data_IF_064696982708
#
_entry.id   IF_064696982708
#
_cell.length_a   1.000
_cell.length_b   1.000
_cell.length_c   1.000
_cell.angle_alpha   90.00
_cell.angle_beta   90.00
_cell.angle_gamma   90.00
#
_symmetry.space_group_name_H-M   'P 1'
#
loop_
_entity.id
_entity.type
_entity.pdbx_description
1 polymer ?
#
# COMPACT_ATOMS: atom_id res chain seq x y z
N UNK A 1 96.62 -1.84 33.59
CA UNK A 1 96.39 -3.06 33.56
C UNK A 1 95.01 -3.22 34.23
N UNK A 2 94.10 -3.71 33.19
CA UNK A 2 92.67 -4.21 33.54
C UNK A 2 92.68 -5.48 34.06
N UNK A 3 91.65 -5.86 35.13
CA UNK A 3 92.07 -7.09 35.59
C UNK A 3 90.44 -7.86 34.57
N UNK A 4 90.69 -8.79 33.76
CA UNK A 4 90.45 -9.70 33.15
C UNK A 4 89.60 -10.74 34.09
N UNK A 5 88.33 -10.51 34.34
CA UNK A 5 87.18 -11.20 34.93
C UNK A 5 87.42 -12.89 34.48
N UNK A 6 88.55 -13.36 34.77
CA UNK A 6 88.26 -15.34 34.59
C UNK A 6 87.16 -15.59 35.18
N UNK A 7 85.61 -15.86 34.43
CA UNK A 7 84.84 -16.73 34.59
C UNK A 7 85.19 -18.36 35.37
N UNK A 8 84.58 -18.05 36.28
CA UNK A 8 84.63 -19.81 36.73
C UNK A 8 84.27 -20.79 35.83
N UNK A 9 84.66 -22.16 35.50
CA UNK A 9 84.46 -23.34 35.03
C UNK A 9 82.76 -23.32 34.62
N UNK A 10 82.60 -23.27 36.32
CA UNK A 10 80.92 -23.38 36.62
C UNK A 10 79.96 -22.51 36.11
N UNK A 11 80.58 -21.41 36.27
CA UNK A 11 79.90 -20.15 35.58
C UNK A 11 79.87 -20.06 34.02
N UNK A 12 80.46 -20.39 33.36
CA UNK A 12 80.46 -20.43 32.08
C UNK A 12 79.59 -21.51 31.58
N UNK A 13 80.06 -22.85 32.18
CA UNK A 13 78.58 -23.85 31.80
C UNK A 13 76.99 -23.61 32.37
N UNK A 14 76.87 -22.89 33.30
CA UNK A 14 75.67 -22.33 33.65
C UNK A 14 75.46 -20.85 32.57
N UNK A 15 75.85 -20.51 32.29
CA UNK A 15 75.83 -19.13 30.88
C UNK A 15 75.35 -19.88 29.41
N UNK A 16 76.35 -21.04 29.55
CA UNK A 16 76.09 -21.63 28.25
C UNK A 16 74.64 -22.67 28.40
N UNK A 17 74.52 -23.09 29.34
CA UNK A 17 73.03 -23.70 29.37
C UNK A 17 71.82 -22.95 29.62
N UNK A 18 72.13 -21.86 29.72
CA UNK A 18 71.32 -20.61 29.79
C UNK A 18 70.92 -20.04 28.34
N UNK A 19 72.30 -19.72 27.85
CA UNK A 19 72.11 -19.16 26.38
C UNK A 19 71.29 -20.70 25.43
N UNK A 20 71.37 -22.16 25.41
CA UNK A 20 71.34 -23.04 24.85
C UNK A 20 69.65 -23.22 24.99
N UNK A 21 69.21 -23.05 26.18
CA UNK A 21 67.90 -22.32 26.65
C UNK A 21 66.68 -21.35 25.85
N UNK A 22 67.50 -20.49 26.03
CA UNK A 22 67.03 -19.02 25.34
C UNK A 22 66.96 -19.37 23.81
N UNK A 23 68.03 -20.23 22.97
CA UNK A 23 67.87 -19.85 21.98
C UNK A 23 67.06 -21.49 21.02
N UNK A 24 66.62 -21.95 22.23
CA UNK A 24 65.73 -22.95 22.51
C UNK A 24 64.18 -22.41 22.47
N UNK A 25 64.04 -21.69 22.79
CA UNK A 25 63.07 -20.79 23.15
C UNK A 25 62.38 -19.65 21.88
N UNK A 26 63.42 -18.82 21.12
CA UNK A 26 63.44 -18.35 20.13
C UNK A 26 63.28 -18.98 19.18
N UNK A 27 63.82 -20.32 19.03
CA UNK A 27 64.06 -21.06 17.62
C UNK A 27 62.00 -21.30 18.07
N UNK A 28 61.53 -21.61 19.15
CA UNK A 28 60.11 -22.24 19.44
C UNK A 28 59.28 -20.75 18.79
N UNK A 29 59.51 -19.90 19.47
CA UNK A 29 58.89 -18.52 19.32
C UNK A 29 58.98 -18.09 17.63
N UNK A 30 59.85 -18.45 16.99
CA UNK A 30 60.08 -17.65 15.85
C UNK A 30 59.22 -19.41 14.96
N UNK A 31 59.23 -20.35 14.68
CA UNK A 31 58.34 -21.15 14.28
C UNK A 31 56.97 -21.11 14.70
N UNK A 32 56.16 -20.40 16.00
CA UNK A 32 55.70 -20.24 16.27
C UNK A 32 54.61 -19.52 15.46
N UNK A 33 55.45 -18.42 15.56
CA UNK A 33 55.36 -16.94 14.12
C UNK A 33 55.01 -17.48 12.97
N UNK A 34 56.15 -18.30 12.47
CA UNK A 34 55.68 -18.47 10.93
C UNK A 34 54.54 -19.62 10.70
N UNK A 35 54.21 -20.39 11.68
CA UNK A 35 52.56 -20.92 11.77
C UNK A 35 51.64 -20.22 11.46
N UNK A 36 51.69 -19.33 12.40
CA UNK A 36 50.40 -18.40 12.59
C UNK A 36 50.21 -17.62 11.79
N UNK A 37 51.75 -17.14 10.76
CA UNK A 37 51.01 -16.10 9.82
C UNK A 37 50.92 -16.55 8.55
N UNK A 38 51.33 -18.50 8.29
CA UNK A 38 50.50 -19.03 7.31
C UNK A 38 49.53 -19.02 7.55
N UNK A 39 48.77 -20.02 8.72
CA UNK A 39 47.40 -19.90 8.89
C UNK A 39 46.53 -18.65 8.73
N UNK A 40 47.40 -17.40 9.30
CA UNK A 40 46.52 -16.03 8.78
C UNK A 40 46.27 -15.84 7.19
N UNK A 41 47.37 -15.86 6.76
CA UNK A 41 47.60 -15.87 5.07
C UNK A 41 46.58 -16.76 4.02
N UNK A 42 46.72 -18.07 4.56
CA UNK A 42 45.61 -19.19 3.88
C UNK A 42 44.35 -18.65 4.42
N UNK A 43 43.61 -18.03 5.74
CA UNK A 43 42.77 -17.61 5.99
C UNK A 43 42.33 -16.15 5.16
N UNK A 44 43.10 -15.41 5.45
CA UNK A 44 42.71 -13.87 4.17
C UNK A 44 42.50 -14.89 2.66
N UNK A 45 43.27 -15.87 2.16
CA UNK A 45 43.30 -15.57 0.97
C UNK A 45 41.43 -16.72 0.81
N UNK A 46 41.06 -17.75 1.66
CA UNK A 46 40.05 -17.99 1.42
C UNK A 46 38.56 -17.15 1.79
N UNK A 47 38.74 -16.03 2.44
CA UNK A 47 38.33 -14.84 3.09
C UNK A 47 37.71 -14.44 1.39
N UNK A 48 39.37 -13.94 0.79
CA UNK A 48 38.88 -13.18 -0.98
C UNK A 48 38.33 -13.96 -1.44
N UNK A 49 38.54 -15.52 -1.29
CA UNK A 49 37.83 -16.27 -2.63
C UNK A 49 36.61 -16.27 -2.41
N UNK A 50 35.90 -16.39 -1.09
CA UNK A 50 34.46 -16.54 -0.63
C UNK A 50 33.81 -15.41 -0.89
N UNK A 51 34.05 -14.32 -0.78
CA UNK A 51 34.00 -12.85 -0.74
C UNK A 51 33.97 -13.01 -2.31
N UNK A 52 34.53 -13.04 -3.30
CA UNK A 52 34.12 -12.70 -5.13
C UNK A 52 33.33 -13.84 -5.35
N UNK A 53 32.75 -15.01 -4.59
CA UNK A 53 32.00 -15.37 -4.95
C UNK A 53 30.63 -15.29 -4.95
N UNK A 54 30.51 -15.03 -2.98
CA UNK A 54 29.15 -13.87 -2.72
C UNK A 54 28.65 -12.99 -3.59
N UNK A 55 29.97 -12.31 -3.91
CA UNK A 55 30.16 -10.67 -4.77
C UNK A 55 29.25 -10.96 -6.33
N UNK A 56 29.53 -12.56 -6.92
CA UNK A 56 29.15 -12.69 -8.11
C UNK A 56 27.88 -13.14 -7.99
N UNK A 57 27.64 -13.95 -6.82
CA UNK A 57 26.35 -14.35 -6.95
C UNK A 57 25.51 -13.82 -6.84
N UNK A 58 25.78 -12.48 -5.94
CA UNK A 58 24.92 -11.10 -5.71
C UNK A 58 24.74 -10.49 -7.17
N UNK A 59 25.23 -10.48 -7.85
CA UNK A 59 25.71 -9.36 -9.25
C UNK A 59 24.32 -10.65 -9.77
N UNK A 60 24.64 -11.77 -10.01
CA UNK A 60 23.76 -12.64 -10.84
C UNK A 60 22.17 -12.92 -10.38
N UNK A 61 22.15 -12.48 -8.90
CA UNK A 61 20.85 -12.72 -8.69
C UNK A 61 20.05 -11.29 -8.61
N UNK A 62 20.72 -10.48 -8.20
CA UNK A 62 20.12 -8.93 -8.86
C UNK A 62 19.64 -8.66 -10.90
N UNK A 63 20.52 -9.49 -11.40
CA UNK A 63 20.27 -9.59 -12.53
C UNK A 63 18.64 -10.22 -13.55
N UNK A 64 18.81 -11.41 -12.40
CA UNK A 64 17.43 -12.40 -12.48
C UNK A 64 16.48 -11.85 -12.01
N UNK A 65 16.51 -10.78 -10.74
CA UNK A 65 15.10 -10.29 -9.98
C UNK A 65 14.64 -9.36 -10.85
N UNK A 66 15.75 -8.52 -11.64
CA UNK A 66 15.48 -7.74 -12.52
C UNK A 66 15.01 -7.88 -13.61
N UNK A 67 15.31 -9.04 -14.35
CA UNK A 67 14.71 -9.86 -15.47
C UNK A 67 13.04 -10.15 -14.99
N UNK A 68 13.19 -10.53 -14.17
CA UNK A 68 12.11 -11.42 -13.58
C UNK A 68 10.68 -10.17 -12.82
N UNK A 69 11.23 -8.80 -12.97
CA UNK A 69 10.43 -7.89 -12.51
C UNK A 69 10.64 -7.31 -13.81
N UNK A 70 10.81 -6.75 -14.79
CA UNK A 70 10.71 -6.27 -16.27
C UNK A 70 9.45 -7.19 -16.90
N UNK A 71 10.00 -8.80 -16.71
CA UNK A 71 8.80 -9.39 -17.26
C UNK A 71 7.36 -9.06 -16.85
N UNK A 72 7.50 -9.22 -15.52
CA UNK A 72 6.01 -8.85 -14.73
C UNK A 72 5.52 -7.89 -14.86
N UNK A 73 6.19 -6.66 -15.22
CA UNK A 73 6.16 -5.66 -15.62
C UNK A 73 5.17 -5.32 -16.81
N UNK A 74 6.08 -6.12 -17.89
CA UNK A 74 5.41 -6.11 -19.11
C UNK A 74 3.71 -6.95 -19.38
N UNK A 75 3.89 -7.99 -18.11
CA UNK A 75 2.34 -8.88 -18.08
C UNK A 75 1.35 -7.87 -17.84
N UNK A 76 1.81 -7.15 -16.76
CA UNK A 76 1.39 -6.22 -15.99
C UNK A 76 0.23 -5.06 -17.02
N UNK A 77 1.16 -4.90 -17.65
CA UNK A 77 0.63 -3.39 -18.67
C UNK A 77 0.04 -3.96 -19.76
N UNK A 78 0.24 -5.17 -20.23
CA UNK A 78 -0.48 -6.10 -21.56
C UNK A 78 -2.08 -6.33 -20.59
N UNK A 79 -2.22 -6.52 -19.77
CA UNK A 79 -3.09 -6.80 -18.78
C UNK A 79 -4.14 -5.31 -19.04
N UNK A 80 -3.22 -4.50 -18.28
CA UNK A 80 -4.20 -3.14 -18.37
C UNK A 80 -4.47 -2.74 -19.48
N UNK A 81 -4.04 -2.38 -20.55
CA UNK A 81 -4.13 -2.28 -21.21
C UNK A 81 -5.03 -3.37 -22.57
N UNK A 82 -5.44 -4.82 -22.31
CA UNK A 82 -6.60 -5.55 -22.57
C UNK A 82 -7.86 -4.96 -21.87
N UNK A 83 -7.55 -5.00 -20.89
CA UNK A 83 -8.78 -4.54 -19.83
C UNK A 83 -8.97 -3.11 -20.04
N UNK A 84 -8.53 -1.62 -20.34
CA UNK A 84 -8.89 -0.46 -20.68
C UNK A 84 -9.92 -0.65 -22.45
N UNK A 85 -8.79 -1.66 -23.33
CA UNK A 85 -9.69 -1.82 -24.49
C UNK A 85 -11.26 -2.75 -24.25
N UNK A 86 -11.26 -3.27 -23.06
CA UNK A 86 -12.55 -4.10 -22.98
C UNK A 86 -13.46 -3.16 -22.54
N UNK A 87 -13.30 -2.61 -21.12
CA UNK A 87 -13.65 -1.68 -21.02
C UNK A 87 -14.54 -0.55 -21.78
N UNK A 88 -13.81 0.15 -22.77
CA UNK A 88 -14.07 1.48 -23.61
C UNK A 88 -15.10 0.47 -25.03
N UNK A 89 -14.82 -0.87 -25.17
CA UNK A 89 -15.78 -1.57 -26.04
C UNK A 89 -16.82 -2.24 -25.50
N UNK A 90 -16.68 -2.45 -24.23
CA UNK A 90 -18.07 -2.94 -23.43
C UNK A 90 -19.35 -1.89 -23.13
N UNK A 91 -18.73 -0.24 -22.63
CA UNK A 91 -19.42 0.86 -22.45
C UNK A 91 -20.07 0.82 -23.65
N UNK A 92 -19.82 1.14 -24.98
CA UNK A 92 -21.02 1.43 -25.87
C UNK A 92 -21.50 0.91 -26.19
N UNK A 93 -21.79 -1.02 -26.00
CA UNK A 93 -23.15 -1.33 -26.29
C UNK A 93 -23.93 -1.37 -25.03
N UNK A 94 -23.48 -1.05 -23.29
CA UNK A 94 -23.77 -1.04 -22.27
C UNK A 94 -24.50 0.27 -22.15
N UNK A 95 -24.02 1.38 -22.41
CA UNK A 95 -24.86 2.74 -22.63
C UNK A 95 -26.10 2.45 -23.76
N UNK A 96 -26.11 1.97 -24.69
CA UNK A 96 -27.17 1.84 -25.49
C UNK A 96 -28.16 0.76 -24.86
N UNK A 97 -27.97 -0.17 -24.45
CA UNK A 97 -29.10 -0.79 -23.62
C UNK A 97 -29.60 -0.35 -22.54
N UNK A 98 -28.67 0.50 -21.70
CA UNK A 98 -29.27 1.51 -20.72
C UNK A 98 -30.41 2.67 -21.32
N UNK A 99 -29.88 3.52 -22.87
CA UNK A 99 -31.16 4.00 -23.28
C UNK A 99 -32.48 3.94 -23.87
N UNK A 100 -31.93 2.19 -24.48
CA UNK A 100 -33.13 1.41 -24.70
C UNK A 100 -34.27 1.58 -23.75
N UNK A 101 -33.62 0.85 -22.42
CA UNK A 101 -33.92 0.58 -21.05
C UNK A 101 -35.23 1.75 -20.63
N UNK A 102 -34.12 2.98 -20.92
CA UNK A 102 -34.83 4.31 -20.12
C UNK A 102 -35.99 4.62 -20.96
N UNK A 103 -35.93 4.41 -22.41
CA UNK A 103 -36.84 4.91 -23.34
C UNK A 103 -38.23 3.76 -23.27
N UNK A 104 -37.61 2.77 -22.99
CA UNK A 104 -38.52 1.36 -23.18
C UNK A 104 -39.76 1.98 -21.76
N UNK A 105 -39.04 1.91 -20.23
CA UNK A 105 -39.37 2.57 -19.20
C UNK A 105 -40.41 3.82 -19.08
N UNK A 106 -39.58 4.80 -19.49
CA UNK A 106 -40.67 6.19 -20.23
C UNK A 106 -42.48 6.17 -20.32
N UNK A 107 -42.06 4.84 -21.61
CA UNK A 107 -43.16 4.52 -22.35
C UNK A 107 -44.17 3.07 -21.98
N UNK A 108 -43.40 2.46 -20.66
CA UNK A 108 -44.46 1.22 -20.03
C UNK A 108 -45.66 1.66 -19.89
N UNK A 109 -46.57 0.65 -20.51
CA UNK A 109 -47.93 0.86 -20.16
C UNK A 109 -48.24 -0.02 -18.89
N UNK A 110 -47.66 -1.14 -18.50
CA UNK A 110 -47.74 -1.64 -16.98
C UNK A 110 -46.66 -1.44 -16.19
N UNK A 111 -47.30 -1.48 -14.79
CA UNK A 111 -46.76 -1.07 -13.69
C UNK A 111 -45.59 -2.37 -13.20
N UNK A 112 -45.44 -3.80 -13.85
CA UNK A 112 -45.01 -4.37 -14.38
C UNK A 112 -43.52 -4.60 -14.98
N UNK A 113 -44.49 -4.13 -16.03
CA UNK A 113 -42.98 -4.00 -17.11
C UNK A 113 -42.13 -3.05 -16.66
N UNK A 114 -42.73 -1.67 -16.19
CA UNK A 114 -41.80 -0.65 -15.42
C UNK A 114 -40.58 -1.37 -15.03
N UNK A 115 -40.74 -2.03 -13.63
CA UNK A 115 -40.29 -2.47 -12.06
C UNK A 115 -39.26 -3.64 -13.26
N UNK A 116 -39.77 -4.23 -14.08
CA UNK A 116 -38.74 -4.85 -14.47
C UNK A 116 -37.71 -3.78 -15.85
N UNK A 117 -38.15 -2.90 -16.35
CA UNK A 117 -37.47 -2.21 -16.92
C UNK A 117 -36.27 -1.20 -15.26
N UNK A 118 -36.53 -1.10 -14.40
CA UNK A 118 -36.46 -0.11 -13.55
C UNK A 118 -35.27 -1.62 -13.24
N UNK A 119 -35.47 -2.64 -12.57
CA UNK A 119 -34.34 -3.52 -12.18
C UNK A 119 -33.34 -3.96 -13.41
N UNK A 120 -33.66 -3.43 -14.36
CA UNK A 120 -32.32 -4.22 -15.71
C UNK A 120 -31.70 -3.07 -15.76
N UNK A 121 -32.03 -1.63 -15.56
CA UNK A 121 -31.47 -0.47 -15.61
C UNK A 121 -30.89 -0.62 -14.57
N UNK A 122 -30.72 -0.76 -13.42
CA UNK A 122 -30.49 -0.94 -11.82
C UNK A 122 -29.50 -1.88 -12.06
N UNK A 123 -29.30 -3.21 -12.94
CA UNK A 123 -28.19 -3.84 -13.15
C UNK A 123 -27.34 -3.48 -14.13
N UNK A 124 -27.65 -2.77 -14.90
CA UNK A 124 -26.78 -2.29 -16.26
C UNK A 124 -26.48 -0.96 -15.34
N UNK A 125 -26.73 -0.17 -14.92
CA UNK A 125 -25.47 0.65 -13.81
C UNK A 125 -24.33 0.00 -12.81
N UNK A 126 -24.90 -0.66 -12.50
CA UNK A 126 -24.50 -1.66 -11.35
C UNK A 126 -23.06 -2.64 -12.14
N UNK A 127 -22.94 -3.12 -13.50
CA UNK A 127 -21.84 -3.43 -14.24
C UNK A 127 -21.30 -2.35 -14.63
N UNK A 128 -21.69 -1.18 -15.05
CA UNK A 128 -21.14 0.28 -15.42
C UNK A 128 -20.09 0.76 -14.45
N UNK A 129 -20.63 0.46 -13.16
CA UNK A 129 -19.66 1.05 -12.07
C UNK A 129 -18.42 -0.10 -11.61
N UNK A 130 -18.96 -1.53 -11.52
CA UNK A 130 -17.67 -2.51 -11.34
C UNK A 130 -16.52 -2.18 -12.48
N UNK A 131 -17.04 -2.40 -13.46
CA UNK A 131 -16.29 -1.88 -14.58
C UNK A 131 -15.05 -0.44 -14.66
N UNK A 132 -15.87 0.48 -14.56
CA UNK A 132 -15.24 1.68 -14.08
C UNK A 132 -14.05 1.45 -12.77
N UNK A 133 -14.59 0.62 -11.48
CA UNK A 133 -13.89 0.74 -10.74
C UNK A 133 -12.29 -0.25 -11.02
N UNK A 134 -12.81 -1.55 -11.98
CA UNK A 134 -11.83 -2.59 -12.51
C UNK A 134 -10.75 -1.30 -13.38
N UNK A 135 -11.20 -0.70 -14.16
CA UNK A 135 -10.22 0.31 -14.61
C UNK A 135 -9.51 1.15 -13.99
N UNK A 136 -9.85 1.91 -13.16
CA UNK A 136 -9.23 2.65 -12.02
C UNK A 136 -7.79 1.61 -11.47
N UNK A 137 -8.77 0.86 -10.70
CA UNK A 137 -7.79 -0.18 -10.11
C UNK A 137 -6.14 -0.56 -11.14
N UNK A 138 -7.06 -1.02 -12.09
CA UNK A 138 -5.68 -1.36 -13.42
C UNK A 138 -4.63 0.27 -13.78
N UNK A 139 -5.63 1.17 -13.56
CA UNK A 139 -4.72 2.46 -13.76
C UNK A 139 -3.74 2.78 -12.29
N UNK A 140 -3.81 2.38 -11.30
CA UNK A 140 -3.05 2.04 -10.33
C UNK A 140 -2.03 1.76 -9.92
N UNK A 141 -1.96 0.49 -10.48
CA UNK A 141 -0.51 -0.20 -11.08
C UNK A 141 0.06 -0.12 -11.94
N UNK A 142 0.14 1.34 -12.31
CA UNK A 142 1.51 2.15 -13.02
C UNK A 142 1.80 3.16 -12.13
N UNK A 143 2.96 3.34 -12.37
CA UNK A 143 3.45 4.52 -11.37
C UNK A 143 3.11 6.00 -12.31
N UNK A 144 2.30 6.33 -11.48
CA UNK A 144 1.78 7.98 -12.72
C UNK A 144 2.49 8.82 -11.63
N UNK A 145 3.46 9.55 -11.90
CA UNK A 145 3.78 11.04 -11.06
C UNK A 145 2.43 11.94 -11.05
N UNK A 146 1.45 11.52 -10.13
CA UNK A 146 0.57 12.72 -9.83
C UNK A 146 1.35 13.80 -8.67
N UNK A 147 1.13 14.86 -9.38
CA UNK A 147 1.48 16.17 -7.86
C UNK A 147 0.56 16.14 -6.82
N UNK A 148 1.74 15.78 -5.77
CA UNK A 148 1.07 15.90 -4.13
C UNK A 148 1.15 17.19 -4.25
N UNK A 149 0.26 17.53 -3.37
CA UNK A 149 -0.32 19.24 -3.15
C UNK A 149 -1.00 19.94 -2.03
N UNK A 150 -1.17 21.07 -1.79
CA UNK A 150 -2.20 21.16 -0.57
C UNK A 150 -3.90 21.12 -1.41
N UNK A 151 -4.26 20.26 -0.39
CA UNK A 151 -6.11 20.64 -0.72
C UNK A 151 -6.87 20.93 0.55
N UNK A 152 -7.41 22.00 -0.18
CA UNK A 152 -8.95 22.81 0.26
C UNK A 152 -9.36 21.88 1.16
N UNK A 153 -9.48 21.60 2.10
CA UNK A 153 -10.57 20.24 2.98
C UNK A 153 -11.87 21.00 2.59
N UNK A 154 -12.25 22.29 3.02
CA UNK A 154 -13.77 22.36 2.88
C UNK A 154 -13.97 22.92 1.65
N UNK A 155 -13.03 23.18 0.61
CA UNK A 155 -13.84 23.02 -1.39
C UNK A 155 -14.38 21.20 -1.18
N UNK A 156 -13.17 20.39 -0.30
CA UNK A 156 -13.24 19.10 -0.88
C UNK A 156 -15.24 18.31 -0.39
N UNK A 157 -15.06 18.60 0.64
CA UNK A 157 -16.52 18.46 1.61
C UNK A 157 -18.09 19.24 1.13
N UNK A 158 -17.52 20.08 0.64
CA UNK A 158 -18.73 21.26 0.08
C UNK A 158 -19.36 20.22 -1.36
N UNK A 159 -18.06 20.34 -2.45
CA UNK A 159 -18.19 19.50 -3.22
C UNK A 159 -18.88 17.91 -3.49
N UNK A 160 -18.40 17.28 -2.28
CA UNK A 160 -19.04 16.00 -2.14
C UNK A 160 -20.50 15.75 -1.71
N UNK A 161 -20.67 16.77 -0.30
CA UNK A 161 -22.20 17.09 -0.29
C UNK A 161 -23.04 17.64 -1.86
N UNK A 162 -22.31 18.47 -1.92
CA UNK A 162 -23.32 18.66 -3.29
C UNK A 162 -23.63 18.14 -4.09
N UNK A 163 -22.62 16.86 -4.60
CA UNK A 163 -22.87 16.06 -5.44
C UNK A 163 -23.34 14.59 -4.96
N UNK A 164 -23.45 14.45 -4.15
CA UNK A 164 -24.47 13.39 -3.45
C UNK A 164 -25.62 13.39 -2.97
N UNK A 165 -25.80 14.76 -2.76
CA UNK A 165 -27.14 15.46 -1.32
C UNK A 165 -28.11 14.72 -2.56
N UNK A 166 -28.47 14.73 -3.72
CA UNK A 166 -29.34 14.63 -4.22
C UNK A 166 -30.37 12.74 -4.09
N UNK A 167 -28.63 12.32 -4.22
CA UNK A 167 -28.88 10.28 -4.16
C UNK A 167 -29.04 10.16 -3.23
N UNK A 168 -28.66 10.54 -2.11
CA UNK A 168 -28.53 10.68 -0.35
C UNK A 168 -30.25 10.74 -0.26
N UNK A 169 -30.60 12.16 -0.41
CA UNK A 169 -32.48 12.32 -0.15
C UNK A 169 -33.48 11.20 -1.13
N UNK A 170 -33.06 10.65 -2.29
CA UNK A 170 -33.68 9.51 -3.01
C UNK A 170 -33.95 8.03 -2.15
N UNK A 171 -32.26 8.16 -1.46
CA UNK A 171 -32.16 6.82 -0.91
C UNK A 171 -33.02 6.99 0.60
N UNK A 172 -33.69 8.07 0.82
CA UNK A 172 -33.79 8.23 2.43
C UNK A 172 -33.27 8.66 3.37
N UNK A 173 -31.76 9.51 2.79
CA UNK A 173 -30.84 9.27 3.39
C UNK A 173 -30.84 11.05 3.60
N UNK A 174 -30.66 11.75 4.99
CA UNK A 174 -30.01 12.99 5.19
C UNK A 174 -28.43 13.13 4.86
N UNK A 175 -28.10 13.66 3.79
CA UNK A 175 -26.50 13.97 3.98
C UNK A 175 -26.23 15.38 4.52
N UNK A 176 -25.45 15.06 5.56
CA UNK A 176 -24.80 16.08 6.58
C UNK A 176 -23.53 16.32 6.41
N UNK A 177 -22.51 17.63 5.97
CA UNK A 177 -21.55 17.92 5.87
C UNK A 177 -21.03 18.82 7.11
N UNK A 178 -20.14 18.30 7.52
CA UNK A 178 -19.59 19.18 8.61
C UNK A 178 -18.13 19.42 8.47
N UNK A 179 -17.46 20.55 8.44
CA UNK A 179 -16.18 21.12 8.72
C UNK A 179 -15.96 21.57 10.42
N UNK A 180 -15.13 20.96 10.91
CA UNK A 180 -14.43 21.24 12.26
C UNK A 180 -13.03 21.14 12.29
N UNK A 181 -12.01 21.96 11.46
CA UNK A 181 -10.88 22.08 11.73
C UNK A 181 -11.07 23.20 12.21
N UNK A 182 -9.68 24.08 13.12
CA UNK A 182 -9.59 24.93 13.75
C UNK A 182 -9.04 25.80 13.61
N UNK A 183 -8.22 25.93 11.70
CA UNK A 183 -7.60 26.66 11.22
C UNK A 183 -7.87 26.90 9.57
N UNK A 184 -7.05 27.23 9.37
CA UNK A 184 -6.82 27.15 8.10
C UNK A 184 -6.19 26.36 7.06
N UNK A 185 -6.27 24.96 7.48
CA UNK A 185 -5.95 23.64 7.72
C UNK A 185 -5.95 22.92 5.97
N UNK A 186 -4.66 22.62 5.17
CA UNK A 186 -4.82 22.20 4.00
C UNK A 186 -4.29 20.69 3.98
N UNK A 187 -4.94 19.60 3.60
CA UNK A 187 -4.13 18.86 3.50
C UNK A 187 -3.02 18.16 2.72
N UNK A 188 -2.46 17.40 2.63
CA UNK A 188 -1.66 17.08 1.74
C UNK A 188 -1.66 15.87 1.25
N UNK A 189 -2.26 16.14 -0.32
CA UNK A 189 -2.08 15.06 -1.15
C UNK A 189 -2.70 14.81 -2.12
N UNK A 190 -3.41 14.01 -2.69
CA UNK A 190 -3.74 13.79 -4.62
C UNK A 190 -5.39 14.22 -4.70
N UNK A 191 -5.60 15.18 -4.80
CA UNK A 191 -7.11 15.41 -4.84
C UNK A 191 -8.03 14.62 -5.39
N UNK A 192 -7.77 14.42 -6.52
CA UNK A 192 -8.56 13.20 -7.36
C UNK A 192 -8.85 11.96 -6.55
N UNK A 193 -7.80 11.68 -5.92
CA UNK A 193 -7.72 10.25 -5.25
C UNK A 193 -8.62 10.62 -3.76
N UNK A 194 -8.59 11.61 -3.20
CA UNK A 194 -9.05 11.72 -2.07
C UNK A 194 -11.16 11.97 -2.69
N UNK A 195 -10.86 12.92 -3.60
CA UNK A 195 -12.26 13.18 -4.40
C UNK A 195 -13.12 11.25 -4.68
N UNK A 196 -12.35 10.52 -5.01
CA UNK A 196 -12.46 9.21 -5.53
C UNK A 196 -12.86 8.48 -3.90
N UNK A 197 -12.23 8.25 -3.74
CA UNK A 197 -11.89 7.85 -2.02
C UNK A 197 -13.17 8.05 -1.23
N UNK A 198 -13.69 9.52 -1.12
CA UNK A 198 -15.12 9.89 -0.44
C UNK A 198 -16.43 9.36 -1.41
N UNK A 199 -16.10 9.83 -2.67
CA UNK A 199 -17.39 8.89 -3.48
C UNK A 199 -17.21 7.99 -3.25
N UNK A 200 -16.35 6.92 -3.19
CA UNK A 200 -16.49 5.62 -2.85
C UNK A 200 -17.30 5.06 -1.65
N UNK A 201 -16.96 5.77 -0.40
CA UNK A 201 -17.49 5.61 1.03
C UNK A 201 -18.61 6.17 0.99
N UNK A 202 -18.90 7.24 0.62
CA UNK A 202 -20.21 7.98 -0.11
C UNK A 202 -21.07 6.84 -0.75
N UNK A 203 -20.68 6.62 -1.71
CA UNK A 203 -21.85 5.43 -2.60
C UNK A 203 -21.68 4.18 -1.87
N UNK A 204 -20.91 3.97 -1.00
CA UNK A 204 -21.19 2.22 -0.12
C UNK A 204 -22.26 2.75 0.72
N UNK A 205 -22.13 4.05 1.77
CA UNK A 205 -23.10 4.19 2.87
C UNK A 205 -24.32 4.93 2.39
N UNK A 206 -25.20 4.99 1.05
CA UNK A 206 -25.88 4.83 0.50
C UNK A 206 -26.31 3.60 0.18
N UNK A 207 -25.56 2.29 -0.16
CA UNK A 207 -26.03 1.47 -0.83
C UNK A 207 -26.33 0.40 0.06
N UNK A 208 -25.85 0.29 1.57
CA UNK A 208 -25.65 -0.28 2.54
C UNK A 208 -26.54 0.17 3.95
N UNK A 209 -26.39 1.60 3.28
CA UNK A 209 -27.00 2.39 4.97
C UNK A 209 -28.09 2.11 4.68
N UNK A 210 -29.24 2.39 5.93
CA UNK A 210 -30.43 2.55 6.45
C UNK A 210 -30.78 3.95 6.11
N UNK A 211 -32.41 4.26 6.45
CA UNK A 211 -32.91 5.34 6.27
C UNK A 211 -32.63 6.51 7.91
N UNK A 212 -32.30 7.22 7.48
CA UNK A 212 -31.32 8.56 8.40
C UNK A 212 -30.78 9.36 8.12
N UNK A 213 -29.31 9.87 9.26
CA UNK A 213 -28.55 10.39 8.57
C UNK A 213 -27.11 9.35 8.25
N UNK A 214 -26.63 10.37 7.06
CA UNK A 214 -25.35 9.96 6.35
C UNK A 214 -24.74 11.32 6.05
N UNK A 215 -23.34 11.38 7.56
CA UNK A 215 -22.88 12.43 8.13
C UNK A 215 -21.60 12.28 7.18
N UNK A 216 -20.55 13.45 6.50
CA UNK A 216 -19.17 13.63 6.28
C UNK A 216 -18.56 14.54 6.70
N UNK A 217 -17.43 14.60 7.44
CA UNK A 217 -16.99 15.41 8.47
C UNK A 217 -15.32 15.68 8.15
N UNK A 218 -14.77 16.56 8.22
CA UNK A 218 -13.32 17.04 8.60
C UNK A 218 -13.33 17.46 9.73
N UNK A 219 -11.77 16.77 10.29
CA UNK A 219 -11.58 17.34 11.64
C UNK A 219 -10.44 17.28 11.76
N UNK A 220 -9.83 18.04 12.51
CA UNK A 220 -8.25 17.98 12.76
C UNK A 220 -7.55 17.34 13.96
N UNK A 221 -6.27 16.28 13.98
CA UNK A 221 -5.83 15.45 14.64
C UNK A 221 -4.31 15.89 14.50
N UNK A 222 -3.39 14.96 15.78
CA UNK A 222 -1.92 15.24 16.19
C UNK A 222 -1.12 14.79 14.86
N UNK A 223 -1.94 13.77 13.91
CA UNK A 223 -1.62 13.41 12.59
C UNK A 223 -1.73 14.05 11.51
N UNK A 224 -2.48 14.91 11.47
CA UNK A 224 -3.15 15.55 10.31
C UNK A 224 -4.49 15.88 10.31
N UNK A 225 -5.48 15.91 9.10
CA UNK A 225 -6.96 16.25 8.70
C UNK A 225 -7.40 14.89 8.84
N UNK A 226 -8.44 14.07 9.66
CA UNK A 226 -9.01 13.35 9.06
C UNK A 226 -10.76 13.70 8.40
N UNK A 227 -10.83 12.95 7.69
CA UNK A 227 -12.34 12.81 6.70
C UNK A 227 -12.55 11.65 7.12
N UNK A 228 -14.13 11.68 7.16
CA UNK A 228 -14.87 10.62 7.85
C UNK A 228 -16.18 10.55 7.48
N UNK A 229 -16.82 9.65 7.03
CA UNK A 229 -18.22 9.42 6.48
C UNK A 229 -18.47 8.16 7.38
N UNK A 230 -19.89 8.88 7.96
CA UNK A 230 -20.46 8.06 8.93
C UNK A 230 -21.89 7.65 8.68
N UNK A 231 -22.36 6.65 8.61
CA UNK A 231 -24.00 5.80 8.17
C UNK A 231 -24.42 5.31 9.57
N UNK A 232 -25.85 5.36 8.89
CA UNK A 232 -26.47 4.44 10.18
C UNK A 232 -26.85 3.28 9.90
N UNK A 233 -25.90 2.53 9.32
CA UNK A 233 -26.31 1.35 8.62
C UNK A 233 -26.21 0.04 9.58
N UNK A 234 -26.66 -1.35 9.05
CA UNK A 234 -26.62 -2.76 10.24
C UNK A 234 -25.06 -2.93 10.38
N UNK A 235 -24.04 -2.09 10.18
CA UNK A 235 -22.59 -2.07 10.83
C UNK A 235 -21.88 -3.88 9.92
N UNK A 236 -20.73 -3.73 10.05
CA UNK A 236 -19.92 -4.96 9.51
C UNK A 236 -19.62 -5.94 10.48
N UNK A 237 -19.72 -6.85 10.26
CA UNK A 237 -19.81 -8.19 11.95
C UNK A 237 -17.96 -7.93 11.78
N UNK A 238 -17.26 -8.29 10.45
CA UNK A 238 -15.90 -8.30 10.78
C UNK A 238 -14.96 -7.30 9.59
N UNK A 239 -14.64 -6.51 10.47
CA UNK A 239 -13.74 -5.53 9.13
C UNK A 239 -12.34 -5.84 8.93
N UNK A 240 -11.67 -6.65 9.71
CA UNK A 240 -10.34 -7.30 9.77
C UNK A 240 -10.12 -7.43 8.41
N UNK A 241 -10.88 -8.58 7.61
CA UNK A 241 -10.37 -8.78 6.40
C UNK A 241 -10.38 -7.74 5.10
N UNK A 242 -11.10 -6.35 5.54
CA UNK A 242 -10.91 -4.88 4.51
C UNK A 242 -10.04 -4.12 5.07
N UNK A 243 -9.37 -4.05 6.33
CA UNK A 243 -8.32 -3.77 6.60
C UNK A 243 -6.80 -4.57 5.86
N UNK A 244 -6.94 -5.77 5.75
CA UNK A 244 -5.59 -6.96 5.32
C UNK A 244 -5.34 -5.97 3.94
N UNK A 245 -3.81 -5.97 3.92
CA UNK A 245 -3.38 -5.50 2.01
C UNK A 245 -3.46 -6.72 1.78
N UNK A 246 -3.27 -8.31 1.82
CA UNK A 246 -3.97 -9.13 0.57
C UNK A 246 -5.45 -9.81 0.53
N UNK A 247 -6.14 -9.17 1.08
CA UNK A 247 -7.44 -9.36 0.81
C UNK A 247 -8.01 -8.59 -0.81
N UNK A 248 -8.05 -9.59 -1.79
CA UNK A 248 -8.72 -10.07 -2.82
C UNK A 248 -9.78 -10.63 -2.83
N UNK A 249 -10.63 -10.99 -2.60
CA UNK A 249 -11.95 -11.77 -2.06
C UNK A 249 -12.33 -11.38 -3.65
N UNK A 250 -12.31 -11.92 -4.96
CA UNK A 250 -12.98 -11.87 -6.01
C UNK A 250 -14.11 -12.65 -6.04
N UNK A 251 -14.59 -13.52 -5.24
CA UNK A 251 -15.03 -14.69 -5.18
C UNK A 251 -16.37 -14.51 -4.35
N UNK A 252 -16.67 -13.35 -3.87
CA UNK A 252 -18.03 -13.16 -2.88
C UNK A 252 -18.70 -12.45 -3.79
N UNK A 253 -19.76 -13.06 -4.70
CA UNK A 253 -20.49 -12.34 -5.27
C UNK A 253 -21.65 -11.15 -4.81
N UNK A 254 -21.14 -10.69 -4.16
CA UNK A 254 -21.70 -9.42 -3.46
C UNK A 254 -20.89 -7.65 -3.76
N UNK A 255 -20.09 -7.62 -4.45
CA UNK A 255 -19.44 -6.63 -4.83
C UNK A 255 -18.41 -5.22 -4.24
N UNK A 256 -18.69 -6.07 -2.58
CA UNK A 256 -18.01 -5.56 -1.59
C UNK A 256 -16.60 -5.21 -1.61
N UNK A 257 -16.20 -6.07 -2.38
CA UNK A 257 -14.19 -6.32 -1.92
C UNK A 257 -13.55 -5.37 -2.79
N UNK A 258 -13.61 -4.94 -4.13
CA UNK A 258 -13.44 -3.78 -5.39
C UNK A 258 -13.35 -2.38 -4.66
N UNK A 259 -14.83 -1.97 -4.00
CA UNK A 259 -14.47 -0.47 -3.71
C UNK A 259 -13.43 -0.71 -2.80
N UNK A 260 -13.58 -1.36 -1.41
CA UNK A 260 -12.48 -1.24 -0.02
C UNK A 260 -11.14 -1.20 -0.74
N UNK A 261 -10.77 -2.27 -2.04
CA UNK A 261 -9.29 -2.44 -2.20
C UNK A 261 -8.70 -1.34 -2.97
N UNK A 262 -9.71 -0.86 -3.92
CA UNK A 262 -9.57 0.65 -4.47
C UNK A 262 -9.25 1.46 -3.55
N UNK A 263 -9.81 1.98 -2.44
CA UNK A 263 -9.56 2.85 -1.36
C UNK A 263 -8.41 2.93 -0.65
N UNK A 264 -7.74 1.35 -0.65
CA UNK A 264 -6.77 0.96 -0.22
C UNK A 264 -6.09 1.58 -1.11
N UNK A 265 -5.94 1.43 -2.04
CA UNK A 265 -4.81 1.54 -3.05
C UNK A 265 -4.62 3.13 -3.30
N UNK A 266 -5.32 3.99 -3.53
CA UNK A 266 -5.77 5.20 -3.45
C UNK A 266 -5.43 5.94 -2.44
N UNK A 267 -5.67 5.52 -1.27
CA UNK A 267 -5.05 5.96 0.16
C UNK A 267 -3.57 5.99 0.79
N UNK A 268 -3.22 4.37 0.01
CA UNK A 268 -1.51 4.19 0.33
C UNK A 268 -1.01 5.12 -1.01
N UNK A 269 -1.58 5.46 -2.50
CA UNK A 269 -0.95 6.23 -3.19
C UNK A 269 -0.66 7.84 -2.69
N UNK A 270 -1.64 8.51 -1.82
CA UNK A 270 -1.49 9.77 -1.57
C UNK A 270 -1.42 10.07 -0.27
N UNK A 271 -0.38 8.70 0.57
CA UNK A 271 -0.10 8.96 2.08
C UNK A 271 -1.27 8.77 3.00
N UNK A 272 -2.38 8.49 2.64
CA UNK A 272 -3.38 8.17 3.40
C UNK A 272 -3.48 7.15 4.23
N UNK A 273 -4.09 7.73 5.84
CA UNK A 273 -3.99 6.44 6.84
C UNK A 273 -5.67 5.75 6.45
N UNK A 274 -5.93 4.90 6.50
CA UNK A 274 -7.42 4.28 6.68
C UNK A 274 -7.94 3.70 7.95
N UNK A 275 -9.01 3.94 8.40
CA UNK A 275 -9.49 3.56 9.79
C UNK A 275 -10.71 3.05 9.68
N UNK A 276 -11.11 1.93 10.02
CA UNK A 276 -12.99 1.60 10.28
C UNK A 276 -13.29 1.16 11.56
N UNK A 277 -14.16 1.78 11.71
CA UNK A 277 -15.16 1.33 13.20
C UNK A 277 -16.50 1.27 12.89
N UNK A 278 -16.88 -0.20 13.17
CA UNK A 278 -18.20 -1.06 13.02
C UNK A 278 -18.29 -1.92 13.91
N UNK A 279 -19.87 -2.24 14.19
CA UNK A 279 -20.08 -3.04 15.21
C UNK A 279 -21.24 -3.80 14.50
N UNK A 280 -22.04 -4.90 14.67
CA UNK A 280 -23.06 -5.72 14.15
C UNK A 280 -24.51 -4.82 14.37
N UNK A 281 -25.40 -4.02 13.73
CA UNK A 281 -26.46 -3.51 14.36
C UNK A 281 -26.29 -2.06 14.62
N UNK A 282 -24.83 -1.58 14.74
CA UNK A 282 -24.32 -0.37 15.21
C UNK A 282 -24.16 0.17 13.74
N UNK A 283 -23.80 2.01 13.68
CA UNK A 283 -23.86 2.64 12.72
C UNK A 283 -21.62 2.77 12.02
N UNK A 284 -21.81 2.17 11.07
CA UNK A 284 -20.19 2.23 10.72
C UNK A 284 -19.48 3.74 10.33
N UNK A 285 -18.00 3.72 11.10
CA UNK A 285 -17.30 5.15 10.59
C UNK A 285 -16.28 4.72 9.90
N UNK A 286 -16.24 5.54 8.57
CA UNK A 286 -14.73 5.31 7.66
C UNK A 286 -13.76 6.24 7.77
N UNK A 287 -12.51 6.35 8.20
CA UNK A 287 -11.73 7.52 8.16
C UNK A 287 -10.61 7.53 7.57
N UNK A 288 -10.28 8.49 6.73
CA UNK A 288 -9.30 8.92 6.02
C UNK A 288 -8.64 9.78 6.55
N UNK A 289 -7.29 9.79 6.97
CA UNK A 289 -6.08 10.89 7.79
C UNK A 289 -4.94 11.26 6.11
N UNK A 290 -5.00 12.29 6.23
CA UNK A 290 -3.83 12.78 5.59
C UNK A 290 -3.17 14.04 6.31
N UNK A 291 -1.85 14.07 5.73
CA UNK A 291 -1.31 14.94 6.56
C UNK A 291 -1.42 16.29 6.53
N UNK A 292 -1.20 17.03 7.51
CA UNK A 292 -1.25 18.47 7.33
C UNK A 292 -0.42 18.85 5.80
N UNK A 293 -0.35 19.67 4.81
CA UNK A 293 0.42 20.30 4.24
C UNK A 293 0.98 21.55 5.05
N UNK A 294 2.66 21.53 4.22
CA UNK A 294 3.42 22.55 5.05
C UNK A 294 3.34 23.71 4.96
#
# INVERSE_FOLDING_TARGET
>A
MSPELELSDLERADLEKRVARLERRVARERSAREEAERIAEDGMRRLFLVNQELDDRVAQRTEELEQERTKAALSAAERAEFLRLLSRETRSPLNGVLGVMETAGANAKSEQMRAWLEDGLASARDLEVIMTRLLLFLELEEPHSTEVGAIDVMDVLSRAGERWKHRALRAGLLLAAEYRCAGDDSALGHRSDLDTILDELIGNAIKHGQPGLLKIAADDSDDGVVFSVIDAGPGIDDVGPLLDPAFHDWSNSQARGIGYSLIKRLADRTGATLGIESAPGESTTVTVTLPFAP
#
